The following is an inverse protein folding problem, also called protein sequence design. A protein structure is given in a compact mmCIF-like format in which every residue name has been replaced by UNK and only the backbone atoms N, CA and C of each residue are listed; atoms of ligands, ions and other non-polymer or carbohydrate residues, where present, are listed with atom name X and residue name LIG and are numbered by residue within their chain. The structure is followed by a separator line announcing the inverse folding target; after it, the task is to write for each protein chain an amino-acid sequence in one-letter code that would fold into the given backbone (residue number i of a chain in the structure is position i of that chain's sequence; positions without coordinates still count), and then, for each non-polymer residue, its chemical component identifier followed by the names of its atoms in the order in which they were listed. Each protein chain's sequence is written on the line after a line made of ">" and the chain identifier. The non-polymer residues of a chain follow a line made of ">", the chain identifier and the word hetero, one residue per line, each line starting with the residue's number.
data_IF_979825933106
#
_entry.id   IF_979825933106
#
_cell.length_a   1.000
_cell.length_b   1.000
_cell.length_c   1.000
_cell.angle_alpha   90.00
_cell.angle_beta   90.00
_cell.angle_gamma   90.00
#
_symmetry.space_group_name_H-M   'P 1'
#
loop_
_entity.id
_entity.type
_entity.pdbx_description
1 polymer ?
#
# COMPACT_ATOMS: atom_id res chain seq x y z
N UNK A 1 3.84 40.69 6.40
CA UNK A 1 3.66 39.17 5.84
C UNK A 1 4.02 38.38 7.38
N UNK A 2 2.59 37.58 7.72
CA UNK A 2 2.70 37.02 9.02
C UNK A 2 3.71 36.16 8.59
N UNK A 3 4.58 35.57 9.97
CA UNK A 3 4.84 34.01 9.49
C UNK A 3 4.18 33.20 9.10
N UNK A 4 5.00 32.15 9.10
CA UNK A 4 3.62 30.69 8.55
C UNK A 4 3.76 30.15 9.77
N UNK A 5 2.89 30.17 10.65
CA UNK A 5 2.87 29.46 11.83
C UNK A 5 2.27 27.86 11.79
N UNK A 6 2.85 27.13 12.28
CA UNK A 6 2.31 25.44 12.05
C UNK A 6 1.53 25.21 13.08
N UNK A 7 -0.08 24.69 13.11
CA UNK A 7 -1.04 23.98 13.17
C UNK A 7 -0.45 22.63 14.60
N UNK A 8 0.10 22.82 15.46
CA UNK A 8 -0.17 21.27 16.64
C UNK A 8 -1.46 20.65 16.47
N UNK A 9 -1.72 19.31 16.08
CA UNK A 9 -2.77 18.28 16.47
C UNK A 9 -1.84 17.12 17.29
N UNK A 10 -2.50 16.78 18.60
CA UNK A 10 -2.07 15.85 19.39
C UNK A 10 -3.54 15.01 20.34
N UNK A 11 -3.23 14.02 20.86
CA UNK A 11 -4.09 13.61 21.48
C UNK A 11 -3.65 14.14 23.19
N UNK A 12 -4.94 13.78 24.03
CA UNK A 12 -5.60 14.45 25.29
C UNK A 12 -4.21 14.33 26.56
N UNK A 13 -3.90 12.84 26.42
CA UNK A 13 -2.39 12.57 27.12
C UNK A 13 -1.18 13.01 27.03
N UNK A 14 -1.16 13.65 25.50
CA UNK A 14 0.11 13.49 24.95
C UNK A 14 0.05 15.38 24.74
N UNK A 15 -0.51 15.94 25.61
CA UNK A 15 -0.52 17.11 25.74
C UNK A 15 0.19 17.94 26.48
N UNK A 16 1.12 17.37 27.64
CA UNK A 16 2.23 18.07 28.17
C UNK A 16 3.50 18.25 27.05
N UNK A 17 3.37 17.21 26.32
CA UNK A 17 4.90 16.76 25.78
C UNK A 17 4.56 17.80 24.54
N UNK A 18 3.70 17.95 24.31
CA UNK A 18 3.12 18.69 22.68
C UNK A 18 3.28 20.21 22.82
N UNK A 19 3.17 20.40 24.11
CA UNK A 19 3.38 22.02 24.43
C UNK A 19 5.20 22.08 24.93
N UNK A 20 5.47 20.98 25.05
CA UNK A 20 7.39 21.60 25.53
C UNK A 20 7.65 21.39 24.63
N UNK A 21 7.65 20.57 23.31
CA UNK A 21 7.62 20.82 22.19
C UNK A 21 7.29 22.00 20.85
N UNK A 22 6.01 22.28 21.54
CA UNK A 22 5.91 23.72 20.90
C UNK A 22 6.74 24.94 21.70
N UNK A 23 7.42 24.93 22.73
CA UNK A 23 7.77 25.60 23.68
C UNK A 23 9.04 25.99 22.93
N UNK A 24 9.42 24.82 22.55
CA UNK A 24 10.89 24.76 22.31
C UNK A 24 10.72 24.89 20.30
N UNK A 25 10.00 25.11 19.89
CA UNK A 25 9.49 25.12 18.26
C UNK A 25 9.84 27.02 18.14
N UNK A 26 8.88 27.21 19.10
CA UNK A 26 8.57 28.99 19.36
C UNK A 26 10.02 29.71 19.70
N UNK A 27 11.07 28.81 20.71
CA UNK A 27 12.01 29.43 21.18
C UNK A 27 12.85 29.68 19.78
N UNK A 28 12.85 28.77 18.83
CA UNK A 28 13.62 28.45 17.86
C UNK A 28 13.11 29.96 16.61
N UNK A 29 12.24 29.95 16.82
CA UNK A 29 11.46 31.43 15.73
C UNK A 29 10.12 30.57 15.26
N UNK A 30 9.74 29.46 15.43
CA UNK A 30 8.72 28.72 14.44
C UNK A 30 7.80 28.74 15.51
N UNK A 31 6.48 29.72 14.79
CA UNK A 31 5.52 30.11 15.68
C UNK A 31 4.61 29.08 15.26
N UNK A 32 3.79 28.72 16.55
CA UNK A 32 2.94 27.12 16.64
C UNK A 32 1.81 27.88 16.92
N UNK A 33 0.26 27.09 16.45
CA UNK A 33 -0.76 27.50 17.80
C UNK A 33 -1.31 25.90 17.46
N UNK A 34 -2.10 25.95 19.00
CA UNK A 34 -2.78 24.57 19.71
C UNK A 34 -4.15 24.95 19.87
N UNK A 35 -4.98 23.95 19.19
CA UNK A 35 -6.08 24.37 19.67
C UNK A 35 -6.81 23.96 21.19
N UNK A 36 -7.43 25.25 21.99
CA UNK A 36 -7.76 24.89 23.54
C UNK A 36 -9.03 23.92 23.40
N UNK A 37 -8.56 23.05 24.25
CA UNK A 37 -9.30 22.08 24.32
C UNK A 37 -10.28 21.40 25.35
N UNK A 38 -10.80 22.52 25.44
CA UNK A 38 -12.15 22.34 26.74
C UNK A 38 -13.56 22.60 25.70
N UNK A 39 -13.89 21.86 25.01
CA UNK A 39 -15.41 21.52 24.53
C UNK A 39 -16.33 20.74 24.51
N UNK A 40 -17.10 21.24 25.23
CA UNK A 40 -18.72 20.78 25.34
C UNK A 40 -19.08 20.57 24.21
N UNK A 41 -19.83 19.32 23.98
CA UNK A 41 -20.65 18.77 23.01
C UNK A 41 -21.18 20.54 22.44
N UNK A 42 -21.45 20.33 21.32
CA UNK A 42 -22.27 21.53 20.53
C UNK A 42 -21.38 23.04 20.27
N UNK A 43 -20.37 23.25 20.42
CA UNK A 43 -20.09 24.47 20.13
C UNK A 43 -19.14 23.92 18.58
N UNK A 44 -18.96 25.07 16.97
CA UNK A 44 -18.45 25.15 16.07
C UNK A 44 -16.82 24.86 16.18
N UNK A 45 -16.37 24.16 17.23
CA UNK A 45 -15.39 23.46 17.12
C UNK A 45 -14.38 23.39 16.15
N UNK A 46 -15.24 22.11 15.45
CA UNK A 46 -14.34 22.00 13.81
C UNK A 46 -14.70 23.06 12.68
N UNK A 47 -15.41 24.09 12.57
CA UNK A 47 -15.10 25.14 12.12
C UNK A 47 -13.91 25.86 12.44
N UNK A 48 -13.67 26.29 13.73
CA UNK A 48 -12.78 26.92 13.88
C UNK A 48 -11.06 26.74 13.64
N UNK A 49 -11.59 25.23 13.94
CA UNK A 49 -9.92 24.01 13.31
C UNK A 49 -9.66 23.77 12.29
N UNK A 50 -11.11 23.50 11.65
CA UNK A 50 -10.58 23.84 9.92
C UNK A 50 -10.43 25.23 9.28
N UNK A 51 -10.77 26.32 10.10
CA UNK A 51 -10.34 27.81 9.68
C UNK A 51 -8.81 28.24 9.99
N UNK A 52 -8.39 27.62 11.44
CA UNK A 52 -7.23 27.54 11.82
C UNK A 52 -6.18 26.90 10.81
N UNK A 53 -6.67 25.68 10.64
CA UNK A 53 -5.91 24.79 9.59
C UNK A 53 -5.23 25.08 8.41
N UNK A 54 -6.68 25.68 7.98
CA UNK A 54 -6.28 26.66 6.20
C UNK A 54 -5.07 27.89 6.66
N UNK A 55 -5.36 28.32 7.63
CA UNK A 55 -4.61 29.57 7.86
C UNK A 55 -3.41 29.40 8.15
N UNK A 56 -3.19 27.89 8.71
CA UNK A 56 -1.68 27.77 9.01
C UNK A 56 -0.85 27.13 7.16
N UNK A 57 0.73 27.43 7.55
CA UNK A 57 1.42 26.73 6.33
C UNK A 57 1.63 25.39 6.38
N UNK A 58 1.09 24.52 7.48
CA UNK A 58 1.50 23.36 7.74
C UNK A 58 0.64 22.67 8.98
N UNK A 59 0.62 21.15 9.02
CA UNK A 59 0.25 20.77 10.49
C UNK A 59 1.26 20.25 10.68
N UNK A 60 1.86 19.98 12.49
CA UNK A 60 2.23 19.05 12.73
C UNK A 60 1.67 18.05 13.54
N UNK A 61 1.56 16.98 13.71
CA UNK A 61 1.21 15.55 14.48
C UNK A 61 2.09 15.16 15.20
N UNK A 62 1.44 15.48 16.36
CA UNK A 62 2.53 14.96 17.69
C UNK A 62 1.46 13.60 18.65
N UNK A 63 1.97 12.23 18.07
CA UNK A 63 1.38 11.25 18.47
C UNK A 63 2.51 10.21 19.68
N UNK A 64 1.66 9.43 20.46
CA UNK A 64 1.91 8.44 20.91
C UNK A 64 1.21 6.86 20.70
N UNK A 65 1.87 6.18 21.11
CA UNK A 65 0.81 5.09 21.09
C UNK A 65 -0.55 4.53 21.08
N UNK A 66 -0.73 5.34 21.77
CA UNK A 66 -2.29 6.01 22.60
C UNK A 66 -3.06 6.52 21.24
N UNK A 67 -2.36 7.70 20.21
CA UNK A 67 -3.04 8.44 19.38
C UNK A 67 -4.08 8.12 18.48
N UNK A 68 -4.44 6.34 18.12
CA UNK A 68 -5.18 5.85 17.31
C UNK A 68 -6.79 5.46 17.95
N UNK A 69 -7.09 5.90 19.05
CA UNK A 69 -8.62 6.05 19.44
C UNK A 69 -9.37 7.23 19.21
N UNK A 70 -8.54 7.97 18.77
CA UNK A 70 -9.39 9.58 18.72
C UNK A 70 -9.64 9.87 17.18
N UNK A 71 -10.95 10.48 17.68
CA UNK A 71 -11.93 11.12 15.96
C UNK A 71 -11.35 12.06 15.74
N UNK A 72 -11.01 12.93 17.04
CA UNK A 72 -10.75 14.49 16.68
C UNK A 72 -9.79 14.42 15.43
N UNK A 73 -8.68 13.39 15.84
CA UNK A 73 -7.34 13.46 15.06
C UNK A 73 -7.68 13.22 13.59
N UNK A 74 -8.39 12.08 13.27
CA UNK A 74 -8.85 11.57 11.91
C UNK A 74 -9.35 13.08 11.17
N UNK A 75 -10.18 13.62 12.28
CA UNK A 75 -10.65 14.94 11.58
C UNK A 75 -10.14 16.24 10.94
N UNK A 76 -8.80 16.48 11.97
CA UNK A 76 -8.30 17.16 11.61
C UNK A 76 -6.67 16.80 10.21
N UNK A 77 -6.72 15.30 10.47
CA UNK A 77 -6.06 14.66 9.48
C UNK A 77 -6.66 15.01 8.43
N UNK A 78 -7.77 14.77 8.08
CA UNK A 78 -8.55 14.63 6.99
C UNK A 78 -8.89 16.32 6.53
N UNK A 79 -9.11 17.63 7.18
CA UNK A 79 -9.34 18.72 7.02
C UNK A 79 -8.02 19.36 6.59
N UNK A 80 -6.69 18.73 7.07
CA UNK A 80 -5.52 19.35 6.20
C UNK A 80 -5.22 18.88 5.37
N UNK A 81 -5.30 17.75 5.14
CA UNK A 81 -5.44 16.89 4.08
C UNK A 81 -6.18 17.67 2.63
N UNK A 82 -7.26 17.69 3.03
CA UNK A 82 -8.64 18.49 2.30
C UNK A 82 -8.10 19.80 1.35
N UNK A 83 -7.09 20.75 2.43
CA UNK A 83 -6.68 22.00 2.43
C UNK A 83 -5.63 21.66 1.94
N UNK A 84 -4.83 20.54 1.53
CA UNK A 84 -3.35 20.14 1.12
C UNK A 84 -2.21 20.56 1.93
N UNK A 85 -2.55 20.90 3.02
CA UNK A 85 -1.15 21.26 4.41
C UNK A 85 -0.14 20.02 4.33
N UNK A 86 0.84 20.57 4.18
CA UNK A 86 1.89 19.74 5.05
C UNK A 86 1.93 19.13 6.08
N UNK A 87 1.78 17.88 6.21
CA UNK A 87 1.39 16.95 8.00
C UNK A 87 2.96 16.54 8.12
N UNK A 88 3.88 16.84 9.10
CA UNK A 88 4.65 16.94 9.86
C UNK A 88 4.48 15.31 11.02
N UNK A 89 4.66 14.33 10.89
CA UNK A 89 4.68 13.31 11.88
C UNK A 89 5.77 13.11 12.89
N UNK A 90 4.95 13.63 14.17
CA UNK A 90 6.03 13.73 15.60
C UNK A 90 5.76 12.66 16.73
N UNK A 91 6.56 11.66 16.95
CA UNK A 91 6.80 10.28 17.86
C UNK A 91 7.20 11.10 19.10
N UNK A 92 6.38 11.37 20.03
CA UNK A 92 7.24 11.73 21.35
C UNK A 92 8.20 10.67 21.93
N UNK A 93 8.23 9.41 21.78
CA UNK A 93 9.08 8.67 22.15
C UNK A 93 10.29 8.70 21.11
N UNK A 94 10.28 9.49 20.07
CA UNK A 94 11.86 9.79 19.48
C UNK A 94 12.29 10.89 19.76
N UNK A 95 11.68 11.51 20.52
CA UNK A 95 12.08 12.67 21.11
C UNK A 95 13.11 12.02 22.98
N UNK A 96 14.05 11.90 22.66
CA UNK A 96 14.82 11.91 23.99
C UNK A 96 14.68 13.38 24.80
N UNK A 97 13.89 13.19 25.79
CA UNK A 97 13.86 14.48 27.04
C UNK A 97 14.51 14.15 28.15
N UNK A 98 16.02 14.49 27.98
CA UNK A 98 16.85 14.50 28.94
C UNK A 98 18.19 15.10 28.47
N UNK A 99 18.73 15.29 27.37
CA UNK A 99 19.77 16.20 27.25
C UNK A 99 19.51 16.68 25.56
N UNK A 100 18.43 17.90 25.70
CA UNK A 100 18.51 18.93 24.53
C UNK A 100 17.34 18.01 23.36
N UNK A 101 16.49 18.81 22.73
CA UNK A 101 16.01 18.29 21.69
C UNK A 101 16.76 18.22 20.16
N UNK A 102 17.42 17.31 19.73
CA UNK A 102 17.92 17.24 18.76
C UNK A 102 17.77 16.61 17.32
N UNK A 103 16.16 17.25 16.76
CA UNK A 103 16.18 17.41 15.59
C UNK A 103 16.40 17.65 14.71
N UNK A 104 16.97 17.30 13.81
CA UNK A 104 18.26 17.69 13.04
C UNK A 104 16.79 18.24 11.58
N UNK A 105 16.28 19.14 11.02
CA UNK A 105 14.82 19.03 10.17
C UNK A 105 15.36 17.68 8.67
N UNK A 106 16.49 17.38 8.46
CA UNK A 106 16.97 16.00 7.74
C UNK A 106 16.60 14.92 7.92
N UNK A 107 16.20 14.85 9.36
CA UNK A 107 15.64 13.27 9.60
C UNK A 107 14.35 13.40 10.21
N UNK A 108 13.51 14.35 9.72
CA UNK A 108 11.97 14.60 9.43
C UNK A 108 12.22 13.41 8.04
N UNK A 109 11.20 12.34 8.17
CA UNK A 109 10.77 11.61 7.22
C UNK A 109 9.81 12.67 6.16
N UNK A 110 10.03 12.85 5.11
CA UNK A 110 9.13 13.80 4.09
C UNK A 110 8.63 12.80 3.51
N UNK A 111 7.09 13.55 3.41
CA UNK A 111 6.09 12.88 2.83
C UNK A 111 5.43 14.11 1.36
N UNK A 112 6.27 13.53 0.34
CA UNK A 112 5.92 14.27 -0.92
C UNK A 112 5.05 13.09 -1.05
N UNK A 113 3.53 13.69 -1.53
CA UNK A 113 2.71 12.80 -1.64
C UNK A 113 1.34 12.47 -1.40
N UNK A 114 0.15 13.76 -2.23
CA UNK A 114 -0.78 13.96 -1.45
C UNK A 114 -1.93 12.93 -1.34
N UNK A 115 -1.38 11.26 -1.11
CA UNK A 115 -2.15 10.02 -1.11
C UNK A 115 -1.78 9.07 0.07
N UNK A 116 -1.19 9.45 0.83
CA UNK A 116 -0.17 8.23 1.99
C UNK A 116 -1.43 8.61 2.93
N UNK A 117 -2.33 9.24 3.50
CA UNK A 117 -2.36 9.39 4.84
C UNK A 117 -3.43 9.00 6.16
N UNK A 118 -4.33 8.56 5.58
CA UNK A 118 -4.99 7.28 5.96
C UNK A 118 -3.93 5.57 6.51
N UNK A 119 -3.84 5.69 5.25
CA UNK A 119 -2.65 4.01 5.48
C UNK A 119 -1.15 4.44 5.59
N UNK A 120 -0.12 5.40 5.83
CA UNK A 120 0.91 5.53 6.26
C UNK A 120 1.02 5.91 7.61
N UNK A 121 -0.71 6.44 8.49
CA UNK A 121 -0.72 6.47 9.22
C UNK A 121 -0.90 5.49 10.18
N UNK A 122 -1.93 4.29 9.57
CA UNK A 122 -2.54 3.28 10.16
C UNK A 122 -0.93 2.52 10.16
N UNK A 123 -0.41 2.18 8.97
CA UNK A 123 0.43 1.33 8.90
C UNK A 123 2.22 1.90 9.83
N UNK A 124 2.21 3.37 10.55
CA UNK A 124 3.48 3.22 11.53
C UNK A 124 2.75 2.73 12.44
N UNK A 125 1.00 2.68 12.93
CA UNK A 125 0.25 2.73 13.79
C UNK A 125 0.35 0.99 14.38
N UNK A 126 -0.18 0.33 13.35
CA UNK A 126 0.23 -1.38 13.03
C UNK A 126 1.74 -1.77 13.87
N UNK A 127 2.75 -1.32 13.59
CA UNK A 127 4.13 -1.78 13.82
C UNK A 127 4.88 -1.93 14.97
N UNK A 128 3.88 -1.91 16.06
CA UNK A 128 4.04 -0.97 17.82
C UNK A 128 3.90 -2.78 18.79
N UNK A 129 3.34 -3.98 17.98
CA UNK A 129 2.83 -4.71 18.79
C UNK A 129 3.82 -5.56 18.98
N UNK A 130 4.84 -5.61 20.15
CA UNK A 130 6.03 -6.97 20.69
C UNK A 130 7.60 -6.73 20.26
N UNK A 131 7.97 -6.67 20.64
CA UNK A 131 9.56 -7.15 21.47
C UNK A 131 9.21 -7.58 22.79
N UNK A 132 9.99 -9.16 22.76
CA UNK A 132 10.60 -9.20 23.70
C UNK A 132 12.47 -9.06 23.96
N UNK A 133 13.21 -8.52 24.57
CA UNK A 133 14.21 -8.23 25.17
C UNK A 133 14.63 -9.46 25.82
N UNK A 134 16.22 -9.84 25.10
CA UNK A 134 16.83 -10.45 26.33
C UNK A 134 18.55 -9.95 25.57
N UNK A 135 19.28 -9.67 26.75
CA UNK A 135 20.42 -9.21 26.78
C UNK A 135 21.36 -10.32 27.13
N UNK A 136 22.51 -9.74 26.67
CA UNK A 136 24.32 -10.59 26.91
C UNK A 136 25.28 -10.79 26.27
N UNK A 137 26.09 -9.56 27.15
CA UNK A 137 27.71 -9.82 27.07
C UNK A 137 28.46 -10.38 26.36
N UNK A 138 29.32 -10.49 25.75
CA UNK A 138 31.13 -10.54 26.02
C UNK A 138 32.10 -10.15 24.88
N UNK A 139 32.41 -9.35 24.82
CA UNK A 139 34.00 -9.31 24.56
C UNK A 139 34.95 -10.22 23.90
N UNK A 140 35.52 -9.75 22.57
CA UNK A 140 37.06 -10.05 22.16
C UNK A 140 37.98 -11.17 21.72
N UNK A 141 38.66 -10.85 20.67
CA UNK A 141 39.50 -11.00 20.47
C UNK A 141 39.96 -12.20 18.98
N UNK A 142 40.36 -11.69 18.00
CA UNK A 142 41.66 -12.38 17.45
C UNK A 142 41.55 -13.67 17.32
N UNK A 143 42.03 -14.00 15.88
CA UNK A 143 43.21 -14.41 14.69
C UNK A 143 42.30 -15.20 13.69
N UNK A 144 42.72 -15.07 12.55
CA UNK A 144 42.81 -16.09 11.11
C UNK A 144 43.79 -16.80 10.81
N UNK A 145 43.78 -17.66 9.76
CA UNK A 145 42.74 -18.63 9.28
C UNK A 145 42.79 -19.90 9.12
N UNK A 146 41.55 -20.29 8.34
CA UNK A 146 42.38 -21.60 7.54
C UNK A 146 40.91 -22.03 6.25
N UNK A 147 41.73 -22.01 5.39
CA UNK A 147 40.74 -22.56 3.73
C UNK A 147 39.91 -23.42 4.10
N UNK A 148 38.38 -23.36 3.25
CA UNK A 148 37.65 -24.64 2.65
C UNK A 148 36.29 -24.12 3.02
N UNK A 149 35.32 -23.88 2.40
CA UNK A 149 34.36 -23.99 1.87
C UNK A 149 33.62 -23.30 0.72
N UNK A 150 33.61 -23.52 -0.42
CA UNK A 150 32.65 -22.82 -1.47
C UNK A 150 31.25 -23.15 -0.96
N UNK A 151 30.57 -22.26 -0.38
CA UNK A 151 30.25 -21.23 -0.26
C UNK A 151 28.76 -20.71 -1.05
N UNK A 152 27.62 -20.90 -0.03
CA UNK A 152 26.93 -19.91 0.25
C UNK A 152 26.01 -19.71 1.47
N UNK A 153 26.86 -18.73 2.57
CA UNK A 153 25.78 -18.46 3.62
C UNK A 153 24.82 -17.76 2.95
N UNK A 154 23.62 -17.60 3.53
CA UNK A 154 22.52 -17.02 3.13
C UNK A 154 22.15 -15.28 2.88
N UNK A 155 23.41 -14.72 3.30
CA UNK A 155 23.91 -13.65 2.81
C UNK A 155 24.01 -13.19 1.66
N UNK A 156 25.13 -14.04 0.93
CA UNK A 156 25.85 -13.84 -0.25
C UNK A 156 24.61 -14.02 -1.42
N UNK A 157 23.70 -15.12 -0.93
CA UNK A 157 22.75 -14.73 -2.24
C UNK A 157 21.87 -13.75 -2.21
N UNK A 158 21.43 -13.19 -1.15
CA UNK A 158 20.87 -11.41 -1.41
C UNK A 158 21.63 -10.55 -1.98
N UNK A 159 22.93 -10.46 -1.24
CA UNK A 159 23.99 -9.48 -1.84
C UNK A 159 24.32 -9.63 -3.07
N UNK A 160 24.68 -10.70 -3.89
CA UNK A 160 24.62 -10.60 -5.13
C UNK A 160 23.06 -10.67 -5.92
N UNK A 161 21.92 -11.13 -5.40
CA UNK A 161 20.72 -10.32 -6.41
C UNK A 161 20.55 -8.70 -6.19
N UNK A 162 21.00 -8.49 -5.15
CA UNK A 162 20.72 -6.67 -5.20
C UNK A 162 22.27 -6.15 -6.18
N UNK A 163 23.38 -6.45 -5.86
CA UNK A 163 24.15 -5.90 -7.35
C UNK A 163 23.76 -6.23 -8.52
N UNK A 164 22.74 -7.14 -8.94
CA UNK A 164 22.31 -7.73 -10.47
C UNK A 164 21.24 -6.73 -10.39
N UNK A 165 20.05 -6.78 -9.80
CA UNK A 165 19.17 -5.16 -9.57
C UNK A 165 19.70 -3.91 -10.10
N UNK A 166 20.36 -3.81 -8.93
CA UNK A 166 21.26 -2.54 -9.47
C UNK A 166 21.95 -2.17 -11.09
N UNK A 167 22.82 -3.09 -11.55
CA UNK A 167 23.44 -3.70 -12.25
C UNK A 167 21.93 -3.52 -13.93
N UNK A 168 20.53 -3.01 -13.16
CA UNK A 168 19.74 -3.33 -14.20
C UNK A 168 18.98 -4.41 -14.66
N UNK A 169 19.03 -5.65 -14.03
CA UNK A 169 18.20 -6.73 -14.33
C UNK A 169 17.05 -6.38 -13.99
N UNK A 170 16.05 -7.19 -15.12
CA UNK A 170 14.74 -6.61 -14.48
C UNK A 170 14.33 -8.07 -14.27
N UNK A 171 14.77 -8.97 -14.31
CA UNK A 171 14.54 -10.36 -13.59
C UNK A 171 14.62 -10.28 -11.97
N UNK A 172 16.28 -9.72 -11.91
CA UNK A 172 16.86 -9.40 -10.31
C UNK A 172 15.88 -8.99 -9.68
N UNK A 173 15.96 -7.19 -10.15
CA UNK A 173 15.05 -6.26 -9.80
C UNK A 173 13.54 -6.45 -9.45
N UNK A 174 12.89 -7.90 -9.93
CA UNK A 174 11.41 -8.64 -9.81
C UNK A 174 11.96 -9.05 -8.44
N UNK A 175 12.88 -10.47 -8.75
CA UNK A 175 13.01 -10.99 -7.39
C UNK A 175 13.15 -9.82 -6.10
N UNK A 176 14.12 -9.06 -6.33
CA UNK A 176 14.00 -8.78 -5.08
C UNK A 176 13.09 -7.70 -4.65
N UNK A 177 12.34 -6.91 -5.24
CA UNK A 177 11.06 -6.64 -5.27
C UNK A 177 10.23 -7.18 -4.44
N UNK A 178 9.84 -9.10 -4.76
CA UNK A 178 8.90 -9.95 -4.45
C UNK A 178 9.97 -10.13 -3.26
N UNK A 179 10.99 -9.99 -2.75
CA UNK A 179 11.73 -10.46 -1.27
C UNK A 179 11.54 -9.29 -0.74
N UNK A 180 11.34 -8.03 -1.10
CA UNK A 180 11.45 -6.83 0.09
C UNK A 180 9.67 -6.70 0.52
N UNK A 181 8.81 -7.85 -1.01
CA UNK A 181 7.27 -7.56 -0.25
C UNK A 181 6.92 -8.57 0.73
N UNK A 182 7.92 -9.68 0.82
CA UNK A 182 7.26 -11.03 1.71
C UNK A 182 8.13 -11.19 3.05
N UNK A 183 9.32 -9.93 2.90
CA UNK A 183 10.04 -10.14 3.93
C UNK A 183 11.40 -11.29 3.93
N UNK A 184 11.14 -11.96 2.63
CA UNK A 184 12.24 -13.69 2.48
C UNK A 184 13.44 -12.83 2.50
N UNK A 185 14.12 -13.23 3.74
CA UNK A 185 15.76 -12.90 3.47
C UNK A 185 16.36 -11.69 3.40
N UNK A 186 15.39 -10.40 3.53
CA UNK A 186 15.49 -9.51 3.80
C UNK A 186 14.51 -8.12 4.58
N UNK A 187 14.68 -7.14 5.16
CA UNK A 187 13.41 -6.82 5.65
C UNK A 187 12.38 -6.29 4.93
N UNK A 188 11.15 -6.54 5.53
CA UNK A 188 10.01 -6.32 4.75
C UNK A 188 9.69 -4.72 4.80
N UNK A 189 9.70 -4.55 3.05
CA UNK A 189 9.41 -2.82 2.57
C UNK A 189 9.13 -2.82 1.46
N UNK A 190 7.54 -2.53 1.52
CA UNK A 190 6.01 -2.75 0.40
C UNK A 190 7.35 -1.15 -0.54
N UNK A 191 7.18 -0.21 -0.09
CA UNK A 191 7.19 0.73 -0.64
C UNK A 191 8.67 0.66 -1.51
N UNK A 192 9.58 0.11 -1.43
CA UNK A 192 10.80 -0.10 -1.99
C UNK A 192 10.42 -1.29 -2.61
N UNK A 193 9.61 -2.18 -2.58
CA UNK A 193 9.27 -3.41 -3.91
C UNK A 193 8.49 -2.92 -4.93
N UNK A 194 7.57 -1.51 -4.23
CA UNK A 194 7.41 -0.82 -5.80
C UNK A 194 8.08 -0.34 -6.61
N UNK A 195 9.42 0.31 -5.94
CA UNK A 195 9.93 1.23 -6.53
C UNK A 195 11.26 0.21 -7.74
N UNK A 196 11.51 -1.12 -7.42
CA UNK A 196 11.33 -2.14 -7.89
C UNK A 196 10.90 -2.75 -9.19
N UNK A 197 9.57 -2.88 -9.13
CA UNK A 197 9.04 -3.16 -9.46
C UNK A 197 8.65 -2.15 -10.91
N UNK A 198 8.33 -0.96 -10.66
CA UNK A 198 8.73 -0.36 -11.49
C UNK A 198 9.81 -0.41 -12.23
N UNK A 199 11.06 -0.15 -11.80
CA UNK A 199 12.07 -0.65 -12.90
C UNK A 199 12.10 -2.05 -13.77
N UNK A 200 11.45 -2.69 -13.02
CA UNK A 200 11.65 -4.18 -14.07
C UNK A 200 10.43 -4.16 -14.51
N UNK A 201 9.19 -3.12 -14.22
CA UNK A 201 8.02 -3.12 -15.69
C UNK A 201 8.11 -1.81 -16.86
N UNK A 202 8.92 -1.16 -16.40
CA UNK A 202 9.74 -0.17 -17.07
C UNK A 202 10.58 -0.81 -18.60
N UNK A 203 10.61 -2.00 -18.19
CA UNK A 203 11.85 -2.86 -18.62
C UNK A 203 11.04 -3.84 -19.99
N UNK A 204 9.62 -4.05 -19.49
CA UNK A 204 9.08 -4.81 -20.12
C UNK A 204 8.30 -5.90 -19.56
N UNK A 205 9.13 -6.54 -17.75
CA UNK A 205 8.68 -7.19 -17.16
C UNK A 205 7.47 -8.08 -16.42
N UNK A 206 6.95 -8.97 -17.41
CA UNK A 206 5.66 -9.09 -17.32
C UNK A 206 4.93 -9.15 -15.95
N UNK A 207 5.66 -9.81 -15.47
CA UNK A 207 5.27 -10.20 -13.95
C UNK A 207 5.33 -9.73 -12.72
N UNK A 208 6.39 -8.05 -13.42
CA UNK A 208 6.53 -6.87 -12.45
C UNK A 208 4.91 -6.12 -13.01
N UNK A 209 4.80 -6.02 -13.97
CA UNK A 209 3.70 -5.28 -14.53
C UNK A 209 2.42 -5.63 -13.90
N UNK A 210 2.36 -6.78 -13.95
CA UNK A 210 1.15 -7.35 -13.19
C UNK A 210 1.00 -7.47 -11.85
N UNK A 211 2.32 -7.12 -11.17
CA UNK A 211 2.42 -7.14 -9.51
C UNK A 211 2.49 -5.77 -9.00
N UNK A 212 2.50 -4.68 -10.30
CA UNK A 212 2.40 -3.38 -9.92
C UNK A 212 0.87 -2.99 -10.37
N UNK A 213 -0.08 -3.89 -11.19
CA UNK A 213 -1.11 -3.71 -11.55
C UNK A 213 -1.78 -4.29 -10.30
N UNK A 214 -1.70 -5.11 -9.27
CA UNK A 214 -2.39 -5.50 -8.22
C UNK A 214 -1.89 -4.35 -7.06
N UNK A 215 -0.56 -3.70 -6.90
CA UNK A 215 -0.24 -2.93 -5.81
C UNK A 215 -0.87 -1.77 -5.92
N UNK A 216 -1.34 -1.00 -7.07
CA UNK A 216 -2.36 -0.18 -7.42
C UNK A 216 -3.71 -0.47 -7.34
N UNK A 217 -4.10 -1.70 -7.85
CA UNK A 217 -5.98 -2.07 -7.35
C UNK A 217 -5.65 -2.14 -5.89
N UNK A 218 -4.94 -3.24 -5.28
CA UNK A 218 -4.99 -2.98 -3.77
C UNK A 218 -4.03 -1.80 -2.39
N UNK A 219 -3.96 -1.27 -2.95
CA UNK A 219 -2.80 -0.19 -1.99
C UNK A 219 -1.81 -0.76 -1.76
N UNK A 220 -1.42 -2.09 -2.03
CA UNK A 220 0.22 -2.37 -1.56
C UNK A 220 1.19 -1.54 -1.78
N UNK A 221 1.46 -0.76 -0.88
CA UNK A 221 3.29 -0.16 -0.99
C UNK A 221 3.33 0.76 -1.77
N UNK A 222 1.89 1.26 -2.39
CA UNK A 222 1.41 2.29 -3.30
C UNK A 222 -0.38 2.72 -2.66
N UNK A 223 -1.00 4.20 -2.70
CA UNK A 223 -1.89 4.71 -2.75
C UNK A 223 -2.42 3.63 -3.92
N UNK A 224 -3.89 3.45 -3.70
CA UNK A 224 -4.55 2.52 -4.33
C UNK A 224 -4.80 3.46 -5.51
N UNK A 225 -4.86 2.84 -6.78
CA UNK A 225 -5.39 3.89 -8.31
C UNK A 225 -5.60 2.97 -9.22
N UNK A 226 -6.95 2.84 -9.37
CA UNK A 226 -7.34 2.05 -10.24
C UNK A 226 -7.10 2.10 -11.99
N UNK A 227 -6.75 3.62 -12.03
CA UNK A 227 -6.21 3.73 -13.56
C UNK A 227 -5.17 3.85 -13.47
N UNK A 228 -4.27 3.31 -12.75
CA UNK A 228 -2.99 2.95 -12.93
C UNK A 228 -2.76 1.28 -12.83
N UNK A 229 -3.61 0.62 -12.18
CA UNK A 229 -3.94 -0.79 -12.23
C UNK A 229 -4.07 -0.64 -13.67
N UNK A 230 -4.96 -0.24 -14.33
CA UNK A 230 -5.59 -0.58 -15.68
C UNK A 230 -4.22 -0.32 -16.72
N UNK A 231 -3.51 0.90 -16.74
CA UNK A 231 -2.35 0.83 -17.13
C UNK A 231 -1.31 -0.10 -17.15
N UNK A 232 -0.65 -0.59 -15.67
CA UNK A 232 -0.26 -1.75 -16.20
C UNK A 232 -0.39 -2.78 -16.37
N UNK A 233 -1.43 -3.12 -16.18
CA UNK A 233 -2.39 -4.52 -16.42
C UNK A 233 -2.64 -4.58 -18.30
N UNK A 234 -3.06 -3.47 -19.06
CA UNK A 234 -3.28 -3.01 -20.06
C UNK A 234 -1.85 -3.70 -20.62
N UNK A 235 -0.79 -2.70 -20.26
CA UNK A 235 1.02 -3.77 -20.68
C UNK A 235 1.05 -5.13 -20.44
N UNK A 236 0.91 -5.93 -19.38
CA UNK A 236 0.87 -6.75 -19.18
C UNK A 236 0.26 -7.90 -20.57
N UNK A 237 -1.05 -7.45 -20.70
CA UNK A 237 -2.20 -7.76 -21.23
C UNK A 237 -1.84 -8.12 -22.79
N UNK A 238 -0.99 -6.78 -23.35
CA UNK A 238 -0.69 -6.53 -24.39
C UNK A 238 0.67 -7.94 -24.45
N UNK A 239 1.11 -8.00 -23.89
CA UNK A 239 2.01 -9.33 -23.84
C UNK A 239 1.24 -10.43 -23.67
N UNK A 240 0.54 -10.55 -23.23
CA UNK A 240 -0.70 -11.93 -23.61
C UNK A 240 -0.72 -12.64 -22.32
N UNK A 241 -0.45 -11.85 -21.31
CA UNK A 241 -0.35 -12.24 -19.59
C UNK A 241 -1.95 -12.54 -19.43
N UNK A 242 -2.29 -14.06 -19.00
CA UNK A 242 -3.33 -14.55 -18.40
C UNK A 242 -3.91 -14.03 -17.56
N UNK A 243 -3.41 -13.67 -16.10
CA UNK A 243 -3.74 -13.04 -15.41
C UNK A 243 -4.00 -11.29 -15.26
N UNK A 244 -3.21 -11.24 -16.32
CA UNK A 244 -3.44 -9.40 -16.58
C UNK A 244 -4.46 -9.28 -17.28
N UNK A 245 -4.81 -10.11 -18.33
CA UNK A 245 -6.01 -10.14 -19.24
C UNK A 245 -7.23 -10.36 -17.97
N UNK A 246 -7.48 -11.32 -17.13
CA UNK A 246 -8.60 -11.57 -16.37
C UNK A 246 -8.67 -10.38 -15.23
N UNK A 247 -7.82 -9.61 -14.82
CA UNK A 247 -7.57 -8.98 -14.04
C UNK A 247 -8.08 -7.54 -14.78
N UNK A 248 -7.97 -7.03 -15.81
CA UNK A 248 -8.09 -6.03 -16.86
C UNK A 248 -9.53 -6.46 -17.05
N UNK A 249 -10.18 -7.29 -17.52
CA UNK A 249 -11.17 -8.04 -17.42
C UNK A 249 -12.45 -7.49 -16.38
N UNK A 250 -11.96 -7.87 -15.00
CA UNK A 250 -12.46 -7.48 -13.42
C UNK A 250 -12.76 -6.14 -13.65
N UNK A 251 -11.69 -5.01 -13.99
CA UNK A 251 -11.79 -3.63 -13.84
C UNK A 251 -12.33 -3.25 -15.03
N UNK A 252 -12.96 -3.27 -15.76
CA UNK A 252 -13.45 -3.25 -16.70
C UNK A 252 -15.41 -3.53 -16.62
N UNK A 253 -15.41 -4.79 -16.22
CA UNK A 253 -16.74 -5.41 -15.15
C UNK A 253 -17.09 -4.48 -14.31
N UNK A 254 -16.61 -4.10 -13.50
CA UNK A 254 -16.72 -3.85 -11.99
C UNK A 254 -16.48 -1.93 -12.26
N UNK A 255 -16.01 -1.31 -13.34
CA UNK A 255 -16.09 -0.19 -13.72
C UNK A 255 -14.88 1.02 -12.71
N UNK A 256 -13.94 -0.01 -12.25
CA UNK A 256 -12.77 0.57 -11.44
C UNK A 256 -11.64 0.95 -12.33
N UNK A 257 -11.35 2.20 -12.04
CA UNK A 257 -10.32 2.98 -12.92
C UNK A 257 -10.83 3.64 -14.61
N UNK A 258 -12.08 2.61 -14.97
CA UNK A 258 -12.19 2.60 -16.21
C UNK A 258 -13.71 2.59 -16.33
N UNK A 259 -14.58 3.12 -17.44
CA UNK A 259 -15.89 3.04 -17.35
C UNK A 259 -16.43 1.20 -17.55
N UNK A 260 -17.41 1.00 -17.06
CA UNK A 260 -18.41 -0.19 -17.68
C UNK A 260 -17.80 -0.68 -18.92
N UNK A 261 -17.34 -1.78 -18.93
CA UNK A 261 -17.66 -2.40 -20.73
C UNK A 261 -17.43 -3.64 -20.70
N UNK A 262 -18.96 -4.19 -20.41
CA UNK A 262 -19.30 -5.92 -20.42
C UNK A 262 -18.47 -6.91 -21.52
N UNK A 263 -18.62 -5.94 -22.79
CA UNK A 263 -18.51 -6.63 -23.90
C UNK A 263 -16.66 -6.86 -23.93
N UNK A 264 -15.72 -5.45 -23.76
CA UNK A 264 -14.56 -5.60 -23.40
C UNK A 264 -13.93 -6.84 -21.90
N UNK A 265 -14.65 -6.72 -21.53
CA UNK A 265 -14.77 -7.70 -20.30
C UNK A 265 -14.40 -9.00 -20.82
N UNK A 266 -15.82 -9.42 -21.26
CA UNK A 266 -16.03 -10.84 -22.22
C UNK A 266 -14.77 -10.97 -23.16
N UNK A 267 -14.65 -10.38 -23.86
CA UNK A 267 -13.59 -10.25 -24.56
C UNK A 267 -12.34 -10.43 -23.81
N UNK A 268 -11.75 -9.99 -22.85
CA UNK A 268 -10.30 -10.18 -22.14
C UNK A 268 -10.43 -11.87 -21.28
N UNK A 269 -11.66 -11.80 -20.66
CA UNK A 269 -11.85 -13.01 -19.92
C UNK A 269 -11.56 -14.08 -21.42
N UNK A 270 -12.11 -13.76 -22.51
CA UNK A 270 -12.10 -14.84 -24.08
C UNK A 270 -10.52 -15.28 -23.75
N UNK A 271 -9.90 -14.38 -24.47
CA UNK A 271 -8.28 -14.46 -24.63
C UNK A 271 -7.30 -15.19 -23.24
N UNK A 272 -7.95 -14.73 -21.68
CA UNK A 272 -7.14 -15.57 -20.77
C UNK A 272 -7.94 -16.90 -20.68
N UNK A 273 -9.25 -16.98 -21.03
CA UNK A 273 -9.78 -18.33 -21.06
C UNK A 273 -9.27 -19.36 -21.89
N UNK A 274 -8.87 -19.29 -23.62
CA UNK A 274 -8.14 -19.87 -24.67
C UNK A 274 -6.82 -20.22 -24.00
N UNK A 275 -6.09 -19.52 -23.06
CA UNK A 275 -4.97 -19.91 -22.14
C UNK A 275 -5.12 -20.79 -21.19
N UNK A 276 -6.43 -21.31 -20.73
CA UNK A 276 -6.78 -22.19 -20.34
C UNK A 276 -6.54 -21.56 -18.28
N UNK A 277 -7.04 -20.03 -18.00
CA UNK A 277 -6.83 -19.40 -16.94
C UNK A 277 -8.32 -19.68 -16.60
N UNK A 278 -8.22 -20.63 -15.50
CA UNK A 278 -9.42 -21.54 -14.71
C UNK A 278 -10.33 -20.00 -14.12
N UNK A 279 -9.71 -19.33 -13.45
CA UNK A 279 -10.94 -17.51 -13.15
C UNK A 279 -11.49 -17.17 -14.34
N UNK A 280 -10.66 -16.57 -15.90
CA UNK A 280 -10.97 -16.11 -16.66
C UNK A 280 -12.42 -16.91 -17.62
N UNK A 281 -12.28 -18.57 -17.38
CA UNK A 281 -13.16 -19.04 -17.66
C UNK A 281 -14.80 -19.12 -16.84
N UNK A 282 -14.28 -18.82 -15.54
CA UNK A 282 -15.63 -18.85 -14.83
C UNK A 282 -15.93 -17.84 -15.02
N UNK A 283 -15.57 -16.76 -14.82
CA UNK A 283 -16.47 -15.25 -15.20
C UNK A 283 -16.62 -14.87 -16.63
N UNK A 284 -16.08 -15.70 -18.06
CA UNK A 284 -16.77 -15.66 -18.68
C UNK A 284 -18.00 -16.37 -19.23
N UNK A 285 -18.14 -17.23 -18.52
CA UNK A 285 -19.38 -18.58 -18.40
C UNK A 285 -20.25 -17.65 -17.48
N UNK A 286 -19.88 -16.94 -16.45
CA UNK A 286 -21.04 -16.25 -16.11
C UNK A 286 -21.58 -15.58 -16.64
N UNK A 287 -21.00 -14.43 -17.87
CA UNK A 287 -21.36 -13.60 -18.25
C UNK A 287 -22.30 -14.58 -19.49
N UNK A 288 -21.67 -15.28 -19.75
CA UNK A 288 -22.39 -16.23 -21.12
C UNK A 288 -23.89 -16.94 -20.32
N UNK A 289 -23.55 -17.42 -18.97
CA UNK A 289 -24.85 -17.74 -18.45
C UNK A 289 -26.12 -16.57 -18.32
N UNK A 290 -25.55 -15.24 -17.77
CA UNK A 290 -26.94 -14.05 -17.25
C UNK A 290 -26.77 -13.58 -18.74
N UNK A 291 -26.17 -13.84 -20.03
CA UNK A 291 -26.42 -12.58 -21.42
C UNK A 291 -26.16 -11.49 -21.13
N UNK A 292 -24.56 -11.35 -20.42
CA UNK A 292 -23.78 -9.77 -19.68
C UNK A 292 -23.21 -9.34 -20.67
N UNK A 293 -23.29 -8.47 -21.53
CA UNK A 293 -22.21 -8.19 -22.58
C UNK A 293 -22.49 -9.05 -23.27
N UNK A 294 -22.65 -9.99 -23.74
CA UNK A 294 -22.34 -11.19 -24.73
C UNK A 294 -23.53 -11.87 -25.01
N UNK A 295 -23.94 -12.22 -26.32
CA UNK A 295 -25.23 -13.45 -26.41
C UNK A 295 -25.30 -14.48 -25.21
N UNK A 296 -26.43 -14.53 -24.14
CA UNK A 296 -26.62 -15.97 -23.51
C UNK A 296 -26.70 -17.33 -24.21
N UNK A 297 -25.74 -17.66 -23.67
CA UNK A 297 -24.95 -19.10 -23.93
C UNK A 297 -24.73 -20.43 -22.57
N UNK A 298 -26.14 -20.87 -22.38
CA UNK A 298 -26.24 -21.97 -21.09
C UNK A 298 -24.66 -22.97 -21.85
N UNK A 299 -25.11 -23.68 -22.94
CA UNK A 299 -24.07 -24.51 -23.17
C UNK A 299 -22.50 -24.34 -22.98
N UNK A 300 -22.02 -23.34 -23.58
CA UNK A 300 -20.61 -22.56 -23.93
C UNK A 300 -20.24 -22.06 -22.33
N UNK A 301 -21.47 -21.96 -21.29
CA UNK A 301 -21.67 -21.27 -19.82
C UNK A 301 -20.97 -22.95 -19.41
N UNK A 302 -21.97 -23.64 -19.46
CA UNK A 302 -21.34 -25.22 -18.98
C UNK A 302 -19.91 -25.37 -19.34
N UNK A 303 -20.15 -25.36 -20.66
CA UNK A 303 -18.41 -26.23 -20.96
C UNK A 303 -17.26 -25.25 -20.41
N UNK A 304 -17.38 -24.21 -19.71
CA UNK A 304 -16.83 -23.59 -19.45
C UNK A 304 -16.51 -23.55 -18.13
N UNK A 305 -17.14 -23.68 -17.24
CA UNK A 305 -17.75 -23.90 -15.97
C UNK A 305 -16.76 -25.63 -15.87
N UNK A 306 -17.39 -26.78 -16.67
CA UNK A 306 -16.42 -27.83 -16.37
C UNK A 306 -14.71 -27.74 -16.80
N UNK A 307 -14.40 -26.87 -17.50
CA UNK A 307 -13.30 -26.60 -18.01
C UNK A 307 -12.51 -25.98 -16.40
N UNK A 308 -13.24 -25.15 -16.11
CA UNK A 308 -12.85 -24.51 -14.80
C UNK A 308 -12.53 -25.17 -13.43
N UNK A 309 -13.85 -25.66 -13.38
CA UNK A 309 -13.92 -26.68 -12.30
C UNK A 309 -12.46 -28.10 -12.27
N UNK A 310 -12.47 -28.55 -13.44
CA UNK A 310 -11.31 -29.73 -13.61
C UNK A 310 -9.68 -29.00 -13.23
N UNK A 311 -9.92 -28.32 -13.34
CA UNK A 311 -8.41 -27.21 -12.60
C UNK A 311 -8.94 -26.71 -11.22
N UNK A 312 -9.88 -27.00 -10.58
CA UNK A 312 -10.22 -26.83 -9.32
C UNK A 312 -10.51 -25.70 -8.98
N UNK A 313 -11.24 -24.51 -9.79
CA UNK A 313 -11.74 -23.58 -9.45
C UNK A 313 -13.50 -23.97 -8.58
N UNK A 314 -13.33 -23.67 -7.67
CA UNK A 314 -14.57 -24.17 -6.68
C UNK A 314 -15.95 -23.24 -7.03
N UNK A 315 -16.21 -22.25 -7.09
CA UNK A 315 -17.09 -21.71 -7.72
C UNK A 315 -17.53 -22.02 -9.10
N UNK A 316 -16.79 -22.66 -10.09
CA UNK A 316 -17.27 -22.96 -10.90
C UNK A 316 -18.15 -24.45 -10.70
N UNK A 317 -17.36 -25.01 -10.19
CA UNK A 317 -18.05 -26.68 -9.64
C UNK A 317 -19.41 -26.25 -9.03
N UNK A 318 -19.93 -25.14 -8.60
CA UNK A 318 -20.43 -24.58 -7.48
C UNK A 318 -21.58 -24.28 -9.13
N UNK A 319 -21.34 -23.86 -9.66
CA UNK A 319 -22.20 -22.65 -10.87
C UNK A 319 -22.50 -24.21 -11.82
N UNK A 320 -21.56 -25.10 -11.96
CA UNK A 320 -21.80 -26.45 -12.78
C UNK A 320 -23.09 -27.49 -12.03
N UNK A 321 -22.85 -27.14 -10.82
CA UNK A 321 -23.99 -28.23 -9.85
C UNK A 321 -25.14 -27.56 -10.08
N UNK A 322 -25.32 -25.98 -9.82
CA UNK A 322 -26.07 -25.20 -9.90
C UNK A 322 -26.90 -25.53 -11.59
N UNK A 323 -26.17 -25.49 -12.55
CA UNK A 323 -27.18 -25.49 -13.99
C UNK A 323 -27.70 -26.70 -13.89
N UNK A 324 -26.83 -27.63 -13.49
CA UNK A 324 -27.24 -28.95 -13.93
C UNK A 324 -28.44 -29.62 -13.10
N UNK A 325 -28.62 -29.08 -11.66
CA UNK A 325 -29.61 -29.31 -10.96
C UNK A 325 -30.89 -28.60 -11.26
N UNK A 326 -30.67 -27.49 -11.99
CA UNK A 326 -31.87 -26.96 -12.12
C UNK A 326 -32.60 -27.34 -13.43
N UNK A 327 -31.73 -28.01 -14.86
CA UNK A 327 -32.46 -28.69 -15.89
C UNK A 327 -33.34 -30.29 -15.46
N UNK A 328 -33.49 -30.85 -14.27
CA UNK A 328 -33.61 -32.16 -13.79
C UNK A 328 -34.96 -31.77 -12.86
N UNK A 329 -35.98 -30.35 -12.94
CA UNK A 329 -37.01 -30.48 -12.18
C UNK A 329 -37.67 -29.84 -13.32
#
# INVERSE_FOLDING_TARGET
>A
MQRPFLFVSHVSEDHGHAMELVGELERRGVPCWIAPRNVRAGRPYDDEIAQAIDDCAGMLLVFSEHCNSSDYIRREVTVAGEARKLIIPFRIEDAQPKRGLRVRLADLHWIDGFMEREQAIESVMRGFHGKPTETGSTSREDSIPEDRDAGTAPGGAIDALRRAAEAGDARSQFVLAYRLKTGDGVAKDAVKAIQWFEKASEQGYVEAQVSLGLAYEQGQGVTQDYALAVKWYDRAAAQKNPRALWSLGLLHELGQGVAVDLVRAADLYGEAARQGFAPAEYHLGRLREEGRGVDRDINLALALYERAAAKGHGEAARALQRLRGAGSS
#
